data_IF_773578130184
#
_entry.id   IF_773578130184
#
_cell.length_a   1.000
_cell.length_b   1.000
_cell.length_c   1.000
_cell.angle_alpha   90.00
_cell.angle_beta   90.00
_cell.angle_gamma   90.00
#
_symmetry.space_group_name_H-M   'P 1'
#
loop_
_entity.id
_entity.type
_entity.pdbx_description
1 polymer ?
#
# COMPACT_ATOMS: atom_id res chain seq x y z
N UNK A 1 -3.46 -24.68 -14.64
CA UNK A 1 -4.95 -23.53 -14.30
C UNK A 1 -4.62 -23.42 -12.65
N UNK A 2 -4.80 -24.36 -12.25
CA UNK A 2 -5.60 -23.97 -10.44
C UNK A 2 -4.83 -23.65 -9.72
N UNK A 3 -3.12 -24.23 -10.37
CA UNK A 3 -1.92 -23.87 -9.31
C UNK A 3 -1.41 -22.16 -9.59
N UNK A 4 -1.65 -21.83 -10.99
CA UNK A 4 -1.95 -20.53 -11.35
C UNK A 4 -2.39 -19.25 -10.72
N UNK A 5 -3.74 -19.47 -10.38
CA UNK A 5 -5.06 -19.17 -9.81
C UNK A 5 -4.70 -19.15 -8.23
N UNK A 6 -3.74 -19.70 -7.52
CA UNK A 6 -3.46 -20.30 -6.30
C UNK A 6 -1.78 -19.24 -6.07
N UNK A 7 -0.97 -18.91 -7.27
CA UNK A 7 0.24 -18.53 -7.11
C UNK A 7 -0.61 -17.00 -6.95
N UNK A 8 -0.98 -16.56 -8.15
CA UNK A 8 -1.37 -14.95 -8.04
C UNK A 8 -2.49 -14.49 -7.39
N UNK A 9 -3.45 -15.41 -6.33
CA UNK A 9 -4.45 -15.06 -5.31
C UNK A 9 -3.18 -14.94 -3.94
N UNK A 10 -2.48 -16.11 -3.72
CA UNK A 10 -0.77 -15.70 -2.99
C UNK A 10 -0.30 -14.21 -2.69
N UNK A 11 0.53 -14.23 -3.96
CA UNK A 11 0.75 -13.19 -4.37
C UNK A 11 0.25 -11.80 -4.03
N UNK A 12 -0.93 -11.44 -4.44
CA UNK A 12 -2.43 -10.93 -4.11
C UNK A 12 -2.44 -10.48 -2.33
N UNK A 13 -2.81 -11.53 -1.70
CA UNK A 13 -2.12 -11.60 -0.36
C UNK A 13 -0.93 -10.94 0.56
N UNK A 14 0.20 -11.23 -0.22
CA UNK A 14 1.37 -10.39 -0.11
C UNK A 14 1.91 -8.98 -0.54
N UNK A 15 0.65 -8.98 -1.62
CA UNK A 15 0.67 -7.04 -1.57
C UNK A 15 -0.19 -6.60 -0.93
N UNK A 16 -1.28 -7.22 -0.25
CA UNK A 16 -2.07 -6.48 0.69
C UNK A 16 -1.17 -6.44 2.10
N UNK A 17 -0.66 -7.15 2.38
CA UNK A 17 0.08 -7.30 3.39
C UNK A 17 1.10 -6.53 3.54
N UNK A 18 2.37 -6.08 2.70
CA UNK A 18 3.36 -5.24 1.89
C UNK A 18 2.46 -3.55 2.01
N UNK A 19 1.72 -3.90 1.42
CA UNK A 19 1.15 -1.79 1.27
C UNK A 19 0.17 -1.81 2.69
N UNK A 20 0.09 -2.94 3.89
CA UNK A 20 -0.01 -2.50 5.00
C UNK A 20 0.99 -2.07 5.83
N UNK A 21 2.11 -2.89 5.99
CA UNK A 21 3.13 -2.91 6.20
C UNK A 21 4.13 -1.51 5.67
N UNK A 22 3.99 -0.58 4.63
CA UNK A 22 4.17 0.58 3.92
C UNK A 22 2.78 1.76 4.39
N UNK A 23 1.82 1.18 4.80
CA UNK A 23 1.04 2.31 5.33
C UNK A 23 1.32 2.59 7.08
N UNK A 24 1.50 1.52 7.89
CA UNK A 24 2.11 1.80 8.78
C UNK A 24 3.54 2.16 8.98
N UNK A 25 4.94 1.49 8.41
CA UNK A 25 6.17 1.83 8.63
C UNK A 25 6.51 3.48 7.93
N UNK A 26 5.99 3.14 6.21
CA UNK A 26 6.52 3.76 5.60
C UNK A 26 6.17 5.17 6.03
N UNK A 27 7.35 5.96 5.35
CA UNK A 27 7.59 7.38 5.14
C UNK A 27 5.85 7.80 3.84
N UNK A 28 4.57 7.04 4.15
CA UNK A 28 3.88 7.79 3.00
C UNK A 28 2.90 9.07 3.52
N UNK A 29 2.75 10.03 2.43
CA UNK A 29 1.66 11.12 3.25
C UNK A 29 0.50 10.40 4.31
N UNK A 30 0.31 11.56 5.13
CA UNK A 30 -0.82 11.03 6.04
C UNK A 30 -2.43 10.95 4.85
N UNK A 31 -2.86 11.72 3.95
CA UNK A 31 -3.95 11.75 3.01
C UNK A 31 -4.15 10.04 2.36
N UNK A 32 -3.22 9.56 1.84
CA UNK A 32 -2.97 8.02 1.52
C UNK A 32 -2.95 7.39 2.67
N UNK A 33 -2.58 7.10 3.55
CA UNK A 33 -2.58 6.75 4.80
C UNK A 33 -4.25 6.68 5.44
N UNK A 34 -4.59 7.85 5.18
CA UNK A 34 -6.15 8.10 6.23
C UNK A 34 -6.97 6.78 4.60
N UNK A 35 -6.84 7.08 3.46
CA UNK A 35 -7.28 7.36 2.41
C UNK A 35 -7.26 5.04 2.59
N UNK A 36 -6.29 4.53 2.74
CA UNK A 36 -6.13 3.38 2.17
C UNK A 36 -6.96 2.67 3.66
N UNK A 37 -6.68 3.44 5.23
CA UNK A 37 -7.21 2.74 6.52
C UNK A 37 -8.65 2.79 6.40
N UNK A 38 -9.36 3.60 5.68
CA UNK A 38 -10.65 3.85 5.44
C UNK A 38 -11.26 2.79 4.50
N UNK A 39 -10.34 2.73 3.53
CA UNK A 39 -10.66 1.63 2.06
C UNK A 39 -10.42 0.00 2.60
N UNK A 40 -9.72 -0.32 3.78
CA UNK A 40 -9.48 -1.46 4.08
C UNK A 40 -10.32 -1.76 5.21
N UNK A 41 -11.39 -0.99 6.22
CA UNK A 41 -12.38 -0.92 6.84
C UNK A 41 -13.61 -1.38 6.06
N UNK A 42 -13.83 -0.58 5.11
CA UNK A 42 -14.95 -0.56 3.66
C UNK A 42 -14.85 -1.50 3.21
N UNK A 43 -13.53 -2.50 3.12
CA UNK A 43 -13.35 -3.81 2.47
C UNK A 43 -13.55 -5.13 3.43
N UNK A 44 -13.46 -4.36 4.52
CA UNK A 44 -14.02 -5.50 5.56
C UNK A 44 -15.78 -5.57 5.86
N UNK A 45 -16.03 -4.23 5.47
CA UNK A 45 -17.53 -4.41 5.69
C UNK A 45 -18.38 -4.91 4.35
N UNK A 46 -17.46 -4.47 3.12
CA UNK A 46 -17.86 -4.66 1.98
C UNK A 46 -18.11 -6.39 2.14
N UNK A 47 -16.72 -7.33 2.39
CA UNK A 47 -16.68 -8.34 2.45
C UNK A 47 -17.45 -9.17 3.14
N UNK A 48 -17.69 -9.00 4.10
CA UNK A 48 -18.90 -9.46 5.58
C UNK A 48 -20.29 -9.59 4.71
N UNK A 49 -20.83 -8.24 4.03
CA UNK A 49 -21.87 -8.34 3.29
C UNK A 49 -22.44 -8.78 2.32
N UNK A 50 -21.70 -8.76 1.24
CA UNK A 50 -21.40 -9.34 -0.05
C UNK A 50 -20.68 -11.14 0.44
N UNK A 51 -20.33 -11.59 1.50
CA UNK A 51 -20.65 -12.64 1.28
C UNK A 51 -21.55 -13.27 2.17
N UNK A 52 -22.13 -12.90 3.05
CA UNK A 52 -23.16 -13.29 4.35
C UNK A 52 -24.44 -12.73 3.38
N UNK A 53 -24.81 -11.68 3.22
CA UNK A 53 -26.22 -10.98 3.10
C UNK A 53 -26.63 -11.19 1.44
N UNK A 54 -25.64 -11.04 0.86
CA UNK A 54 -26.38 -11.15 -0.90
C UNK A 54 -26.77 -13.08 -0.79
N UNK A 55 -27.77 -13.03 -1.02
CA UNK A 55 -28.14 -14.41 -1.69
C UNK A 55 -29.17 -14.67 -2.49
N UNK A 56 -28.68 -15.06 -4.13
CA UNK A 56 -29.35 -15.54 -4.98
C UNK A 56 -29.97 -17.56 -4.77
N UNK A 57 -31.21 -17.28 -4.93
CA UNK A 57 -31.75 -18.83 -5.39
C UNK A 57 -31.69 -19.46 -7.03
N UNK A 58 -30.54 -20.20 -7.39
CA UNK A 58 -30.51 -20.78 -8.65
C UNK A 58 -31.58 -21.91 -8.95
N UNK A 59 -32.02 -22.51 -7.65
CA UNK A 59 -33.39 -23.54 -8.04
C UNK A 59 -33.29 -23.78 -6.26
N UNK A 60 -35.02 -24.38 -6.25
CA UNK A 60 -35.24 -24.09 -4.96
C UNK A 60 -34.53 -25.04 -4.08
N UNK A 61 -34.11 -25.98 -4.67
CA UNK A 61 -32.58 -27.19 -4.00
C UNK A 61 -31.08 -26.04 -3.80
N UNK A 62 -31.27 -25.09 -4.16
CA UNK A 62 -29.60 -24.77 -4.30
C UNK A 62 -29.91 -22.98 -4.01
N UNK A 63 -29.06 -22.40 -3.11
CA UNK A 63 -29.03 -20.79 -2.59
C UNK A 63 -27.33 -20.75 -2.48
N UNK A 64 -27.37 -19.79 -3.53
CA UNK A 64 -26.24 -19.11 -3.31
C UNK A 64 -26.09 -17.98 -2.92
N UNK A 65 -24.69 -17.97 -1.67
CA UNK A 65 -24.67 -16.55 -0.96
C UNK A 65 -23.33 -16.18 -1.17
N UNK A 66 -23.34 -15.18 -2.00
CA UNK A 66 -22.31 -13.91 -1.92
C UNK A 66 -21.74 -13.47 -3.09
N UNK A 67 -20.84 -12.45 -3.24
CA UNK A 67 -20.25 -11.95 -4.40
C UNK A 67 -18.92 -11.27 -4.04
N UNK A 68 -17.91 -10.91 -4.74
CA UNK A 68 -17.74 -12.14 -5.84
C UNK A 68 -17.09 -13.22 -5.72
N UNK A 69 -17.10 -13.89 -4.86
CA UNK A 69 -16.66 -15.53 -4.24
C UNK A 69 -17.79 -16.34 -3.69
N UNK A 70 -19.03 -16.74 -4.50
CA UNK A 70 -20.13 -17.31 -3.68
C UNK A 70 -19.59 -18.62 -2.45
N UNK A 71 -20.45 -18.78 -1.89
CA UNK A 71 -20.63 -20.16 -1.27
C UNK A 71 -21.93 -20.68 -1.69
N UNK A 72 -22.14 -21.54 -2.00
CA UNK A 72 -23.14 -22.87 -2.33
C UNK A 72 -23.99 -23.31 -0.90
N UNK A 73 -24.70 -23.65 -0.54
CA UNK A 73 -25.58 -24.30 0.10
C UNK A 73 -26.95 -25.11 -0.53
N UNK A 74 -26.37 -26.60 -0.27
CA UNK A 74 -27.37 -27.07 -0.80
C UNK A 74 -28.32 -27.52 0.43
N UNK A 75 -29.76 -27.98 0.02
CA UNK A 75 -30.83 -28.51 0.71
C UNK A 75 -30.29 -29.74 1.29
N UNK A 76 -31.41 -29.95 2.13
CA UNK A 76 -31.41 -31.81 2.39
C UNK A 76 -32.09 -32.34 1.82
N UNK A 77 -32.20 -33.43 1.69
CA UNK A 77 -32.89 -34.61 1.05
C UNK A 77 -33.91 -35.11 2.00
N UNK A 78 -33.18 -34.97 3.56
CA UNK A 78 -34.80 -36.08 4.34
C UNK A 78 -34.23 -35.48 5.76
N UNK A 79 -34.65 -36.55 7.06
CA UNK A 79 -34.74 -35.66 8.30
C UNK A 79 -33.76 -36.24 8.98
N UNK A 80 -32.76 -37.51 8.25
CA UNK A 80 -32.24 -38.29 9.44
C UNK A 80 -31.02 -37.92 9.17
N UNK A 81 -30.67 -37.03 8.39
CA UNK A 81 -29.04 -36.67 7.40
C UNK A 81 -28.31 -35.77 7.94
N UNK A 82 -27.07 -35.91 8.55
CA UNK A 82 -26.08 -35.06 8.83
C UNK A 82 -25.95 -33.62 8.71
N UNK A 83 -26.21 -32.24 9.78
CA UNK A 83 -26.34 -31.27 9.17
C UNK A 83 -25.10 -30.21 8.68
N UNK A 84 -24.75 -31.14 7.91
CA UNK A 84 -23.91 -30.38 6.60
C UNK A 84 -24.67 -30.41 5.51
N UNK A 85 -25.76 -29.62 6.00
CA UNK A 85 -25.77 -28.51 3.70
C UNK A 85 -24.53 -28.17 4.26
N UNK A 86 -24.01 -29.21 2.52
CA UNK A 86 -22.57 -28.84 2.16
C UNK A 86 -22.38 -27.55 1.97
N UNK A 87 -21.58 -27.47 2.61
CA UNK A 87 -20.82 -26.35 2.89
C UNK A 87 -19.73 -26.56 2.72
N UNK A 88 -19.55 -26.25 1.47
CA UNK A 88 -17.89 -26.18 0.49
C UNK A 88 -16.94 -25.82 1.31
N UNK A 89 -15.74 -26.10 1.33
CA UNK A 89 -14.54 -25.59 1.86
C UNK A 89 -14.59 -23.78 1.45
N UNK A 90 -15.41 -23.69 0.72
CA UNK A 90 -15.33 -22.02 0.22
C UNK A 90 -15.83 -21.08 1.11
N UNK A 91 -16.61 -21.69 2.45
CA UNK A 91 -17.56 -21.07 3.50
C UNK A 91 -16.54 -20.29 4.54
N UNK A 92 -15.74 -21.08 4.59
CA UNK A 92 -14.17 -20.20 5.17
C UNK A 92 -13.44 -19.64 4.30
N UNK A 93 -13.52 -19.96 3.40
CA UNK A 93 -12.23 -19.06 2.11
C UNK A 93 -12.81 -17.82 1.74
N UNK A 94 -14.53 -18.13 2.03
CA UNK A 94 -15.23 -17.41 0.78
C UNK A 94 -14.61 -15.58 1.46
N UNK A 95 -14.47 -15.59 2.96
CA UNK A 95 -14.74 -14.09 3.55
C UNK A 95 -13.20 -13.64 3.74
N UNK A 96 -12.06 -14.39 3.94
CA UNK A 96 -10.79 -14.40 3.56
C UNK A 96 -10.77 -13.82 1.74
N UNK A 97 -10.80 -14.76 0.95
CA UNK A 97 -11.40 -14.30 -0.55
C UNK A 97 -11.81 -12.79 -1.22
N UNK A 98 -13.12 -12.36 -0.18
CA UNK A 98 -13.28 -11.69 -1.04
C UNK A 98 -12.66 -10.02 -0.49
N UNK A 99 -12.39 -10.34 0.86
CA UNK A 99 -11.35 -9.30 1.88
C UNK A 99 -10.50 -9.02 0.59
N UNK A 100 -9.66 -10.29 0.40
CA UNK A 100 -8.19 -9.68 -0.54
C UNK A 100 -8.50 -9.06 -2.15
N UNK A 101 -9.94 -9.30 -2.61
CA UNK A 101 -10.60 -8.78 -3.83
C UNK A 101 -10.32 -7.37 -3.27
N UNK A 102 -11.55 -6.98 -2.53
CA UNK A 102 -11.45 -5.74 -2.07
C UNK A 102 -10.70 -4.72 -1.40
N UNK A 103 -9.73 -5.82 -0.65
CA UNK A 103 -8.79 -4.42 -0.50
C UNK A 103 -7.29 -4.10 -1.50
N UNK A 104 -7.57 -5.06 -2.59
CA UNK A 104 -6.23 -5.35 -3.98
C UNK A 104 -6.29 -3.64 -4.34
N UNK A 105 -7.07 -3.34 -4.85
CA UNK A 105 -7.37 -1.80 -5.59
C UNK A 105 -6.76 -0.62 -4.18
N UNK A 106 -7.05 -0.75 -3.36
CA UNK A 106 -6.52 0.04 -2.48
C UNK A 106 -4.67 -0.31 -1.54
N UNK A 107 -4.58 -1.29 -2.03
CA UNK A 107 -3.21 -2.04 -1.70
C UNK A 107 -2.26 -1.33 -2.99
N UNK A 108 -3.26 -1.66 -4.08
CA UNK A 108 -1.84 -0.98 -5.12
C UNK A 108 -1.82 0.72 -5.15
N UNK A 109 -2.83 1.14 -5.18
CA UNK A 109 -2.43 2.70 -5.16
C UNK A 109 -1.52 3.02 -3.84
N UNK A 110 -2.05 2.79 -2.67
CA UNK A 110 -0.71 2.85 -1.32
C UNK A 110 0.52 2.68 -1.76
N UNK A 111 1.02 1.28 -2.74
CA UNK A 111 1.97 0.83 -2.67
C UNK A 111 2.58 1.63 -3.86
N UNK A 112 1.63 2.12 -4.96
CA UNK A 112 2.37 3.14 -6.28
C UNK A 112 2.91 4.44 -5.21
N UNK A 113 2.06 4.61 -4.75
CA UNK A 113 2.42 6.29 -3.82
C UNK A 113 3.53 6.20 -3.38
N UNK A 114 4.00 5.09 -2.93
CA UNK A 114 5.35 4.85 -1.74
C UNK A 114 6.33 4.23 -2.68
N UNK A 115 6.26 3.61 -3.61
CA UNK A 115 7.27 3.69 -4.72
C UNK A 115 7.71 4.80 -5.67
N UNK A 116 6.77 5.73 -5.85
CA UNK A 116 7.04 6.92 -6.29
C UNK A 116 7.68 7.74 -5.47
N UNK A 117 7.01 8.29 -4.20
CA UNK A 117 8.17 8.88 -3.48
C UNK A 117 9.45 8.36 -3.17
N UNK A 118 9.56 7.06 -2.94
CA UNK A 118 10.95 6.51 -2.32
C UNK A 118 11.77 6.79 -4.14
N UNK A 119 11.45 6.55 -4.91
CA UNK A 119 12.08 7.04 -6.42
C UNK A 119 12.55 8.68 -6.52
N UNK A 120 11.22 9.53 -5.99
CA UNK A 120 11.71 10.67 -6.10
C UNK A 120 13.00 11.08 -4.79
N UNK A 121 12.97 10.40 -4.25
CA UNK A 121 14.26 10.57 -3.15
C UNK A 121 15.47 10.36 -3.37
N UNK A 122 15.75 9.01 -4.29
CA UNK A 122 16.61 8.91 -4.74
C UNK A 122 17.52 9.73 -6.41
N UNK A 123 16.29 9.97 -6.82
CA UNK A 123 16.74 11.15 -7.88
C UNK A 123 16.85 12.41 -7.57
N UNK A 124 16.60 13.09 -6.50
CA UNK A 124 17.05 14.14 -5.96
C UNK A 124 18.62 14.26 -5.71
N UNK A 125 19.56 14.90 -7.34
CA UNK A 125 20.69 15.13 -6.91
C UNK A 125 21.09 15.72 -6.16
N UNK A 126 21.98 15.69 -4.87
CA UNK A 126 22.98 16.61 -3.81
C UNK A 126 23.25 17.17 -4.64
N UNK A 127 22.48 17.96 -5.00
CA UNK A 127 23.23 19.60 -5.60
C UNK A 127 23.19 20.36 -4.61
N UNK A 128 24.11 20.18 -3.56
CA UNK A 128 24.64 21.12 -2.01
C UNK A 128 25.89 20.54 -1.80
N UNK A 129 27.45 20.62 -3.19
CA UNK A 129 28.18 21.12 -2.47
C UNK A 129 29.13 21.50 -3.64
N UNK A 130 28.11 22.81 -4.11
CA UNK A 130 28.68 23.70 -4.50
C UNK A 130 28.20 24.75 -3.63
N UNK A 131 29.20 25.24 -2.28
CA UNK A 131 29.05 26.32 -1.79
C UNK A 131 30.55 26.58 -1.46
N UNK A 132 31.29 27.40 -2.45
CA UNK A 132 32.53 28.54 -1.91
C UNK A 132 33.37 27.40 -1.80
N UNK A 133 34.34 27.27 -2.76
CA UNK A 133 35.68 27.08 -2.91
C UNK A 133 36.49 28.12 -3.40
N UNK A 134 35.81 29.01 -4.31
CA UNK A 134 35.99 30.13 -5.30
C UNK A 134 36.44 31.41 -5.02
N UNK A 135 36.52 31.80 -3.88
CA UNK A 135 36.68 33.23 -2.73
C UNK A 135 37.70 33.31 -2.66
N UNK A 136 38.61 32.03 -2.36
CA UNK A 136 40.10 31.91 -1.33
C UNK A 136 40.62 32.26 -2.79
N UNK A 137 42.18 33.01 -2.80
CA UNK A 137 42.88 33.46 -4.05
C UNK A 137 42.60 34.25 -5.12
N UNK A 138 42.83 35.05 -5.87
CA UNK A 138 43.83 36.31 -5.93
C UNK A 138 43.48 37.49 -6.39
N UNK A 139 44.87 38.21 -5.30
CA UNK A 139 45.17 40.18 -5.20
C UNK A 139 45.01 40.71 -3.75
N UNK A 140 45.16 40.60 -3.51
CA UNK A 140 47.03 41.59 -3.82
C UNK A 140 47.92 40.83 -2.81
N UNK A 141 49.01 40.84 -3.47
CA UNK A 141 50.65 40.75 -2.60
C UNK A 141 51.34 41.49 -3.98
N UNK A 142 51.42 42.86 -3.65
CA UNK A 142 52.81 43.94 -3.79
C UNK A 142 52.79 44.79 -3.73
N UNK A 143 53.40 46.02 -3.10
CA UNK A 143 54.17 46.21 -2.43
C UNK A 143 54.43 47.67 -2.30
N UNK A 144 55.82 47.58 -1.63
CA UNK A 144 56.80 48.83 -1.31
C UNK A 144 56.24 49.91 0.17
N UNK A 145 56.91 49.59 0.71
CA UNK A 145 57.11 50.73 2.23
C UNK A 145 57.49 52.39 1.69
N UNK A 146 57.15 52.93 2.75
CA UNK A 146 57.22 54.14 2.37
C UNK A 146 57.67 55.02 3.66
N UNK A 147 58.95 55.19 3.48
CA UNK A 147 60.41 55.37 4.84
C UNK A 147 60.24 56.95 4.81
N UNK A 148 59.32 57.53 4.52
CA UNK A 148 59.18 59.10 4.77
C UNK A 148 57.96 59.10 6.32
N UNK A 149 57.79 59.03 7.23
CA UNK A 149 57.27 59.74 8.19
C UNK A 149 58.23 60.59 8.92
N UNK A 150 57.81 62.12 8.96
CA UNK A 150 58.55 63.19 9.29
C UNK A 150 57.79 63.46 10.80
N UNK A 151 58.97 64.24 11.58
CA UNK A 151 58.52 64.19 12.86
C UNK A 151 57.87 65.93 13.06
N UNK A 152 57.15 65.75 14.41
CA UNK A 152 57.48 67.08 15.07
C UNK A 152 55.76 68.25 14.52
N UNK A 153 54.80 68.00 15.87
CA UNK A 153 54.54 69.74 15.97
C UNK A 153 53.23 69.85 16.46
N UNK A 154 52.68 69.56 17.93
CA UNK A 154 52.26 70.46 19.33
C UNK A 154 52.00 69.40 20.39
#
# INVERSE_FOLDING_TARGET
>A
MFALILLLFLAACGLVVWATHAAIAGRIPTWSRLLFLAALAASVVAAYLTTFHYTYLANANTRFHGWPVPTVIFQRDGPGEPWLDFVGPTVILAYPMNLVLFSFVPAMFVLAVFVFRKRSRLHSPEATTTVDLSSINTQDVDDSGNPYQPPLGM
#
